data_IF_138106166394
#
_entry.id   IF_138106166394
#
_cell.length_a   1.000
_cell.length_b   1.000
_cell.length_c   1.000
_cell.angle_alpha   90.00
_cell.angle_beta   90.00
_cell.angle_gamma   90.00
#
_symmetry.space_group_name_H-M   'P 1'
#
loop_
_entity.id
_entity.type
_entity.pdbx_description
1 polymer ?
#
# COMPACT_ATOMS: atom_id res chain seq x y z
N UNK A 1 -15.84 11.97 1.51
CA UNK A 1 -14.84 13.14 1.58
C UNK A 1 -14.15 13.28 -0.01
N UNK A 2 -14.03 14.88 -0.66
CA UNK A 2 -13.00 14.87 -1.50
C UNK A 2 -11.96 15.23 -1.33
N UNK A 3 -11.14 14.83 -2.71
CA UNK A 3 -9.43 14.90 -2.70
C UNK A 3 -8.97 15.58 -4.01
N UNK A 4 -7.75 15.41 -4.31
CA UNK A 4 -6.85 16.24 -5.12
C UNK A 4 -5.96 15.50 -5.19
N UNK A 5 -4.91 15.23 -6.33
CA UNK A 5 -4.00 15.44 -6.42
C UNK A 5 -3.08 16.88 -6.55
N UNK A 6 -2.28 17.04 -5.76
CA UNK A 6 -1.51 18.02 -6.11
C UNK A 6 -0.25 18.40 -7.21
N UNK A 7 0.23 19.03 -7.47
CA UNK A 7 1.75 19.52 -8.19
C UNK A 7 2.98 18.32 -7.83
N UNK A 8 2.79 18.05 -6.49
CA UNK A 8 3.79 17.21 -6.11
C UNK A 8 3.37 15.73 -6.05
N UNK A 9 2.26 15.05 -6.74
CA UNK A 9 1.52 14.25 -6.95
C UNK A 9 1.03 13.55 -5.47
N UNK A 10 1.10 14.29 -4.14
CA UNK A 10 0.50 14.13 -3.57
C UNK A 10 -1.08 14.15 -3.08
N UNK A 11 -1.74 13.19 -2.69
CA UNK A 11 -3.28 13.49 -2.73
C UNK A 11 -3.21 13.77 -1.44
N UNK A 12 -4.37 15.15 -1.68
CA UNK A 12 -4.99 16.32 0.02
C UNK A 12 -6.32 15.88 -0.15
N UNK A 13 -6.97 16.20 1.09
CA UNK A 13 -8.17 16.53 0.75
C UNK A 13 -8.44 18.06 0.79
N UNK A 14 -9.46 18.50 -0.19
CA UNK A 14 -10.32 19.57 -0.08
C UNK A 14 -11.07 20.22 1.15
N UNK A 15 -10.61 21.29 1.12
CA UNK A 15 -11.50 22.03 2.95
C UNK A 15 -12.77 22.18 2.68
N UNK A 16 -13.36 22.29 3.99
CA UNK A 16 -14.34 21.93 4.21
C UNK A 16 -15.45 22.52 3.33
N UNK A 17 -15.23 23.89 3.10
CA UNK A 17 -16.08 24.62 2.43
C UNK A 17 -16.58 23.97 1.10
N UNK A 18 -15.15 23.69 0.33
CA UNK A 18 -14.92 23.24 -1.12
C UNK A 18 -16.02 22.11 -1.29
N UNK A 19 -15.70 20.65 -0.25
CA UNK A 19 -16.37 19.59 -0.58
C UNK A 19 -18.26 19.84 -0.28
N UNK A 20 -18.26 20.87 0.26
CA UNK A 20 -19.85 21.12 0.77
C UNK A 20 -20.29 21.80 -0.56
N UNK A 21 -19.44 22.67 -1.48
CA UNK A 21 -20.35 23.15 -2.37
C UNK A 21 -20.35 22.04 -3.45
N UNK A 22 -19.09 20.75 -3.91
CA UNK A 22 -19.06 19.92 -4.79
C UNK A 22 -19.90 18.97 -4.31
N UNK A 23 -20.67 18.61 -3.11
CA UNK A 23 -21.36 18.07 -2.88
C UNK A 23 -22.98 18.51 -3.37
N UNK A 24 -23.11 19.57 -2.79
CA UNK A 24 -23.93 20.42 -3.61
C UNK A 24 -24.37 20.26 -5.17
N UNK A 25 -23.32 20.64 -5.51
CA UNK A 25 -23.49 20.52 -7.40
C UNK A 25 -23.76 19.20 -7.75
N UNK A 26 -23.28 17.83 -6.93
CA UNK A 26 -23.54 16.68 -7.18
C UNK A 26 -25.25 16.23 -7.03
N UNK A 27 -25.18 16.38 -5.95
CA UNK A 27 -26.34 15.92 -5.05
C UNK A 27 -27.79 16.97 -5.69
N UNK A 28 -27.47 17.94 -5.98
CA UNK A 28 -28.64 19.09 -5.68
C UNK A 28 -28.94 19.78 -6.91
N UNK A 29 -28.18 19.82 -7.24
CA UNK A 29 -27.96 20.20 -9.03
C UNK A 29 -28.52 19.20 -9.97
N UNK A 30 -27.55 17.93 -9.85
CA UNK A 30 -27.51 16.81 -10.83
C UNK A 30 -26.43 17.44 -11.97
N UNK A 31 -25.43 17.79 -11.87
CA UNK A 31 -24.50 18.59 -12.55
C UNK A 31 -22.76 17.22 -12.35
N UNK A 32 -22.73 16.69 -13.74
CA UNK A 32 -21.49 16.19 -13.61
C UNK A 32 -20.64 16.88 -14.07
N UNK A 33 -20.19 18.05 -14.52
CA UNK A 33 -18.95 19.37 -14.99
C UNK A 33 -19.97 20.65 -14.33
N UNK A 34 -19.38 21.05 -13.69
CA UNK A 34 -19.56 22.40 -12.46
C UNK A 34 -18.50 23.23 -12.71
N UNK A 35 -18.38 24.65 -12.41
CA UNK A 35 -17.29 25.50 -12.20
C UNK A 35 -17.62 25.94 -10.72
N UNK A 36 -16.45 26.01 -9.85
CA UNK A 36 -16.31 26.94 -8.56
C UNK A 36 -15.39 27.29 -8.47
N UNK A 37 -14.98 28.15 -7.36
CA UNK A 37 -14.06 28.86 -7.05
C UNK A 37 -13.21 28.76 -5.72
N UNK A 38 -12.17 28.18 -5.25
CA UNK A 38 -11.27 27.98 -4.92
C UNK A 38 -10.17 28.92 -4.45
N UNK A 39 -10.81 29.40 -3.42
CA UNK A 39 -9.82 30.62 -2.84
C UNK A 39 -10.17 31.54 -3.97
N UNK A 40 -8.71 32.03 -4.73
CA UNK A 40 -8.70 32.86 -5.46
C UNK A 40 -8.49 32.42 -7.07
N UNK A 41 -8.88 31.26 -7.27
CA UNK A 41 -8.55 30.49 -8.54
C UNK A 41 -10.20 29.98 -9.03
N UNK A 42 -10.48 29.79 -10.00
CA UNK A 42 -11.95 29.39 -10.99
C UNK A 42 -10.80 27.83 -11.35
N UNK A 43 -11.79 26.92 -11.10
CA UNK A 43 -11.84 25.50 -11.78
C UNK A 43 -13.44 25.15 -12.27
N UNK A 44 -12.91 24.66 -12.98
CA UNK A 44 -13.89 23.33 -13.98
C UNK A 44 -13.75 22.03 -13.36
N UNK A 45 -14.71 21.31 -12.99
CA UNK A 45 -14.82 20.32 -11.81
C UNK A 45 -15.59 19.18 -13.02
N UNK A 46 -14.73 18.32 -13.23
CA UNK A 46 -15.39 17.31 -14.06
C UNK A 46 -15.84 15.73 -13.16
N UNK A 47 -17.22 15.38 -12.67
CA UNK A 47 -17.09 13.74 -12.12
C UNK A 47 -16.67 12.76 -12.79
N UNK A 48 -17.16 12.90 -14.15
CA UNK A 48 -17.19 11.76 -14.66
C UNK A 48 -15.46 11.38 -14.90
N UNK A 49 -14.90 12.80 -15.20
CA UNK A 49 -13.06 11.95 -15.40
C UNK A 49 -12.80 12.10 -14.73
N UNK A 50 -13.06 12.44 -13.45
CA UNK A 50 -11.89 12.90 -12.17
C UNK A 50 -11.43 13.71 -12.08
N UNK A 51 -11.52 14.57 -13.07
CA UNK A 51 -10.61 15.77 -12.84
C UNK A 51 -11.07 17.56 -12.57
N UNK A 52 -9.90 18.03 -12.29
CA UNK A 52 -10.51 19.78 -11.45
C UNK A 52 -9.09 20.48 -12.68
N UNK A 53 -9.81 21.12 -14.05
CA UNK A 53 -8.95 21.93 -14.54
C UNK A 53 -8.86 23.96 -13.82
N UNK A 54 -8.21 24.52 -14.02
CA UNK A 54 -7.83 25.73 -13.59
C UNK A 54 -8.41 26.07 -15.01
N UNK A 55 -9.56 27.58 -14.69
CA UNK A 55 -9.64 27.85 -16.27
C UNK A 55 -9.09 28.88 -16.67
N UNK A 56 -7.93 29.58 -15.58
CA UNK A 56 -7.06 30.66 -16.29
C UNK A 56 -5.75 29.68 -16.98
N UNK A 57 -5.02 28.89 -15.72
CA UNK A 57 -4.03 28.44 -15.64
C UNK A 57 -3.55 27.34 -17.17
N UNK A 58 -5.17 27.17 -17.41
CA UNK A 58 -5.65 25.33 -17.80
C UNK A 58 -4.36 24.17 -17.77
N UNK A 59 -4.19 24.40 -15.79
CA UNK A 59 -3.67 23.17 -15.02
C UNK A 59 -4.69 22.17 -15.02
N UNK A 60 -4.05 21.04 -15.15
CA UNK A 60 -5.66 20.08 -14.77
C UNK A 60 -5.05 18.75 -13.62
N UNK A 61 -5.88 18.70 -12.90
CA UNK A 61 -5.31 18.04 -11.47
C UNK A 61 -6.27 16.58 -11.32
N UNK A 62 -6.37 15.58 -11.49
CA UNK A 62 -6.69 14.65 -11.05
C UNK A 62 -7.62 14.32 -9.57
N UNK A 63 -8.88 14.11 -9.31
CA UNK A 63 -9.69 14.64 -7.90
C UNK A 63 -9.82 12.76 -7.73
N UNK A 64 -10.18 12.56 -6.32
CA UNK A 64 -10.96 11.69 -6.11
C UNK A 64 -12.14 11.59 -4.71
N UNK A 65 -12.49 11.19 -5.01
CA UNK A 65 -13.56 10.30 -3.53
C UNK A 65 -12.95 9.59 -2.80
N UNK A 66 -13.14 9.44 -1.58
CA UNK A 66 -13.43 8.92 -0.23
C UNK A 66 -13.11 7.11 -1.05
N UNK A 67 -13.92 7.11 -1.56
CA UNK A 67 -14.54 5.25 -1.67
C UNK A 67 -13.44 4.78 -2.80
N UNK A 68 -12.62 5.85 -3.72
CA UNK A 68 -11.75 5.50 -4.79
C UNK A 68 -10.43 5.19 -4.22
N UNK A 69 -9.91 5.93 -2.86
CA UNK A 69 -9.20 5.57 -2.50
C UNK A 69 -9.10 4.70 -1.43
N UNK A 70 -10.43 4.34 -1.05
CA UNK A 70 -10.31 2.78 -0.37
C UNK A 70 -10.07 1.66 -1.64
N UNK A 71 -10.55 2.05 -2.91
CA UNK A 71 -10.63 0.81 -3.61
C UNK A 71 -9.14 0.43 -3.92
N UNK A 72 -8.61 1.47 -4.27
CA UNK A 72 -7.07 1.48 -4.47
C UNK A 72 -6.43 0.87 -3.35
N UNK A 73 -6.43 0.44 -1.99
CA UNK A 73 -6.05 0.27 -0.54
C UNK A 73 -6.52 -1.31 -0.66
N UNK A 74 -7.50 -1.50 -1.31
CA UNK A 74 -8.27 -2.99 -1.02
C UNK A 74 -9.33 -3.34 -2.12
N UNK A 75 -8.61 -4.55 -2.15
CA UNK A 75 -8.85 -5.19 -3.93
C UNK A 75 -8.86 -6.49 -3.50
N UNK A 76 -9.49 -7.72 -3.86
CA UNK A 76 -9.09 -9.39 -3.81
C UNK A 76 -7.49 -10.06 -4.23
N UNK A 77 -6.65 -9.88 -3.89
CA UNK A 77 -5.59 -10.73 -4.65
C UNK A 77 -6.28 -11.99 -5.45
N UNK A 78 -6.21 -11.96 -6.32
CA UNK A 78 -6.58 -12.98 -7.13
C UNK A 78 -5.99 -14.31 -6.85
N UNK A 79 -6.39 -15.55 -6.79
CA UNK A 79 -5.60 -16.61 -6.21
C UNK A 79 -5.03 -17.66 -7.37
N UNK A 80 -5.15 -16.93 -8.48
CA UNK A 80 -5.46 -18.01 -10.02
C UNK A 80 -4.18 -18.91 -9.67
N UNK A 81 -5.13 -20.26 -10.00
CA UNK A 81 -4.55 -22.06 -9.82
C UNK A 81 -2.82 -21.74 -9.87
N UNK A 82 -2.21 -22.08 -8.78
CA UNK A 82 -0.66 -22.53 -8.26
C UNK A 82 -0.77 -23.00 -9.52
N UNK A 83 0.95 -21.94 -10.22
CA UNK A 83 1.79 -22.25 -11.29
C UNK A 83 2.76 -23.33 -10.39
N UNK A 84 2.64 -24.76 -10.87
CA UNK A 84 3.26 -25.42 -9.44
C UNK A 84 4.85 -24.72 -10.18
N UNK A 85 5.74 -24.20 -9.16
CA UNK A 85 7.18 -24.21 -9.35
C UNK A 85 7.41 -25.46 -10.48
N UNK A 86 8.32 -25.26 -11.40
CA UNK A 86 9.40 -25.98 -11.70
C UNK A 86 10.17 -27.60 -10.92
N UNK A 87 9.85 -28.59 -11.72
CA UNK A 87 10.76 -29.06 -10.62
C UNK A 87 11.74 -29.18 -10.17
N UNK A 88 12.10 -29.20 -8.53
CA UNK A 88 13.07 -28.28 -7.75
C UNK A 88 12.95 -27.27 -7.27
N UNK A 89 12.01 -26.67 -7.88
CA UNK A 89 11.85 -25.12 -7.51
C UNK A 89 10.95 -25.08 -6.51
N UNK A 90 11.28 -24.43 -5.52
CA UNK A 90 10.37 -24.08 -4.52
C UNK A 90 9.26 -22.96 -4.26
N UNK A 91 9.27 -22.37 -5.47
CA UNK A 91 8.75 -20.75 -5.83
C UNK A 91 8.55 -20.69 -7.29
N UNK A 92 7.71 -20.08 -7.54
CA UNK A 92 7.43 -19.45 -9.20
C UNK A 92 6.98 -17.74 -8.54
N UNK A 93 7.52 -17.44 -9.94
CA UNK A 93 6.84 -15.69 -10.18
C UNK A 93 6.98 -15.60 -11.50
N UNK A 94 5.88 -14.69 -11.48
CA UNK A 94 5.40 -14.05 -13.23
C UNK A 94 5.34 -12.80 -12.96
N UNK A 95 5.76 -12.07 -13.91
CA UNK A 95 5.66 -10.38 -14.57
C UNK A 95 4.46 -10.63 -14.78
N UNK A 96 3.70 -9.36 -14.49
CA UNK A 96 1.93 -8.95 -14.16
C UNK A 96 2.28 -8.55 -15.58
N UNK A 97 0.77 -8.64 -16.88
CA UNK A 97 1.19 -7.82 -17.77
C UNK A 97 0.37 -6.27 -17.38
N UNK A 98 0.70 -5.23 -18.06
CA UNK A 98 0.77 -4.05 -17.65
C UNK A 98 -0.91 -3.91 -18.09
N UNK A 99 -1.82 -4.51 -18.77
CA UNK A 99 -2.99 -4.41 -19.41
C UNK A 99 -3.81 -4.80 -18.13
N UNK A 100 -3.57 -5.95 -17.37
CA UNK A 100 -3.93 -6.60 -16.35
C UNK A 100 -4.77 -6.07 -15.40
N UNK A 101 -6.01 -5.99 -15.22
CA UNK A 101 -6.36 -5.54 -13.37
C UNK A 101 -5.77 -5.28 -12.34
N UNK A 102 -5.22 -6.60 -12.25
CA UNK A 102 -3.71 -7.22 -10.89
C UNK A 102 -2.75 -5.68 -10.94
N UNK A 103 -2.48 -5.50 -12.35
CA UNK A 103 -1.12 -4.68 -12.40
C UNK A 103 -1.79 -3.28 -12.36
N UNK A 104 -3.11 -2.85 -12.73
CA UNK A 104 -3.60 -1.32 -12.16
C UNK A 104 -3.46 -1.12 -11.17
N UNK A 105 -4.46 -1.98 -10.22
CA UNK A 105 -4.25 -1.83 -8.81
C UNK A 105 -3.26 -2.07 -8.01
N UNK A 106 -2.01 -2.99 -8.28
CA UNK A 106 -0.78 -2.56 -7.59
C UNK A 106 -0.25 -1.22 -7.86
N UNK A 107 -0.63 -0.69 -9.03
CA UNK A 107 0.25 0.60 -10.11
C UNK A 107 -0.43 2.07 -9.08
N UNK A 108 -1.58 2.02 -8.89
CA UNK A 108 -2.41 2.92 -8.45
C UNK A 108 -2.13 3.00 -6.85
N UNK A 109 -2.18 1.78 -6.62
CA UNK A 109 -1.63 1.93 -4.96
C UNK A 109 -0.32 2.20 -4.37
N UNK A 110 0.21 1.84 -5.38
CA UNK A 110 2.13 2.41 -5.66
C UNK A 110 1.99 4.16 -5.39
N UNK A 111 1.15 4.08 -6.83
CA UNK A 111 1.19 5.38 -7.40
C UNK A 111 0.54 6.65 -6.30
N UNK A 112 -0.17 6.10 -5.24
CA UNK A 112 -1.18 6.62 -4.39
C UNK A 112 -0.25 7.82 -3.47
N UNK A 113 0.78 7.29 -3.27
CA UNK A 113 1.84 7.75 -2.54
C UNK A 113 3.27 7.86 -2.76
N UNK A 114 3.62 7.04 -3.59
CA UNK A 114 4.81 7.30 -4.90
C UNK A 114 4.68 7.61 -6.39
N UNK A 115 4.23 8.73 -6.61
CA UNK A 115 3.53 9.96 -7.74
C UNK A 115 4.73 9.61 -8.83
N UNK A 116 4.39 9.45 -9.92
CA UNK A 116 5.41 9.31 -11.00
C UNK A 116 5.98 10.67 -11.28
N UNK A 117 6.82 11.44 -11.20
CA UNK A 117 7.48 13.04 -11.68
C UNK A 117 8.14 12.96 -12.76
N UNK A 118 8.00 13.88 -13.49
CA UNK A 118 8.41 14.21 -14.44
C UNK A 118 9.21 15.52 -14.53
N UNK A 119 10.38 15.17 -14.53
CA UNK A 119 11.86 15.95 -14.59
C UNK A 119 11.91 16.74 -15.58
N UNK A 120 11.25 17.82 -16.35
CA UNK A 120 11.35 18.81 -16.96
C UNK A 120 13.33 19.52 -17.10
N UNK A 121 14.07 18.98 -17.34
CA UNK A 121 15.40 19.43 -17.66
C UNK A 121 15.46 21.19 -18.52
N UNK A 122 15.45 22.26 -17.86
CA UNK A 122 15.74 23.32 -17.93
C UNK A 122 17.09 23.61 -18.86
N UNK A 123 17.57 22.69 -19.51
CA UNK A 123 18.51 22.73 -20.20
C UNK A 123 19.39 21.88 -20.84
N UNK A 124 18.94 21.70 -21.91
CA UNK A 124 19.57 21.22 -23.40
C UNK A 124 19.75 19.36 -23.56
N UNK A 125 19.34 18.56 -22.46
CA UNK A 125 19.24 17.49 -22.89
C UNK A 125 18.13 16.56 -23.21
N UNK A 126 17.99 16.02 -24.37
CA UNK A 126 16.72 16.16 -24.91
C UNK A 126 16.02 14.34 -24.12
N UNK A 127 16.54 14.40 -22.23
CA UNK A 127 16.08 12.93 -21.92
C UNK A 127 15.49 13.37 -20.88
N UNK A 128 14.10 13.37 -20.75
CA UNK A 128 12.98 13.19 -19.68
C UNK A 128 13.48 12.28 -18.75
N UNK A 129 13.28 12.60 -17.20
CA UNK A 129 13.63 12.00 -15.97
C UNK A 129 12.05 11.51 -15.34
N UNK A 130 12.07 10.49 -15.62
CA UNK A 130 10.81 10.28 -14.75
C UNK A 130 10.43 9.44 -13.20
N UNK A 131 10.75 10.01 -12.14
CA UNK A 131 11.25 9.35 -11.10
C UNK A 131 9.98 8.54 -10.36
N UNK A 132 10.41 7.63 -9.81
CA UNK A 132 9.03 6.86 -9.33
C UNK A 132 8.39 5.49 -10.24
N UNK A 133 9.32 5.60 -11.68
CA UNK A 133 8.65 4.61 -13.03
C UNK A 133 8.59 3.30 -12.48
N UNK A 134 7.17 2.85 -12.27
CA UNK A 134 8.24 1.25 -12.13
C UNK A 134 7.90 0.59 -13.65
N UNK A 135 9.03 -0.32 -13.17
CA UNK A 135 9.53 -0.97 -14.15
C UNK A 135 8.64 -2.45 -14.58
N UNK A 136 8.43 -3.45 -13.14
CA UNK A 136 7.68 -4.64 -13.61
C UNK A 136 7.29 -4.66 -12.21
N UNK A 137 6.00 -5.47 -12.19
CA UNK A 137 5.61 -6.01 -10.83
C UNK A 137 5.51 -7.95 -11.36
N UNK A 138 5.99 -8.12 -10.34
CA UNK A 138 5.96 -9.89 -9.89
C UNK A 138 5.15 -10.56 -9.23
N UNK A 139 4.34 -11.27 -9.51
CA UNK A 139 3.85 -11.79 -8.74
C UNK A 139 4.18 -12.97 -7.82
N UNK A 140 4.13 -13.51 -6.96
CA UNK A 140 5.01 -14.65 -6.47
C UNK A 140 4.45 -15.69 -6.18
N UNK A 141 4.23 -17.14 -6.27
CA UNK A 141 3.68 -18.07 -5.68
C UNK A 141 4.80 -19.33 -4.91
N UNK A 142 4.43 -18.63 -3.59
CA UNK A 142 5.46 -19.80 -2.70
C UNK A 142 4.56 -20.85 -2.09
N UNK A 143 3.95 -22.13 -2.17
CA UNK A 143 2.78 -23.15 -2.14
C UNK A 143 3.16 -23.13 -0.69
N UNK A 144 4.73 -23.40 0.08
CA UNK A 144 4.84 -23.78 1.51
C UNK A 144 4.27 -22.40 2.30
N UNK A 145 5.20 -20.71 2.43
CA UNK A 145 4.83 -19.72 2.50
C UNK A 145 3.17 -19.65 2.62
N UNK A 146 1.97 -19.55 1.37
CA UNK A 146 1.16 -19.76 1.47
C UNK A 146 -0.10 -20.50 1.97
N UNK A 147 0.39 -22.12 2.42
CA UNK A 147 -0.27 -22.93 2.92
C UNK A 147 -0.29 -22.55 4.85
N UNK A 148 1.27 -21.80 4.97
CA UNK A 148 1.58 -21.35 6.60
C UNK A 148 0.62 -19.87 7.08
N UNK A 149 0.85 -18.99 5.87
CA UNK A 149 -0.46 -18.39 5.95
C UNK A 149 -1.79 -18.22 6.22
N UNK A 150 -2.11 -19.49 5.31
CA UNK A 150 -3.87 -19.95 5.19
C UNK A 150 -4.19 -20.42 6.21
N UNK A 151 -3.15 -21.29 6.98
CA UNK A 151 -3.59 -21.87 8.39
C UNK A 151 -3.13 -21.23 9.43
N UNK A 152 -2.49 -19.88 9.44
CA UNK A 152 -2.54 -18.82 10.33
C UNK A 152 -3.72 -18.02 9.85
N UNK A 153 -4.51 -17.65 9.12
CA UNK A 153 -5.64 -16.97 8.94
C UNK A 153 -6.63 -17.20 9.20
N UNK A 154 -6.86 -18.92 8.79
CA UNK A 154 -7.83 -19.73 9.87
C UNK A 154 -7.96 -20.04 11.48
N UNK A 155 -6.93 -20.26 11.59
CA UNK A 155 -6.86 -19.84 13.51
C UNK A 155 -6.95 -18.57 13.50
N UNK A 156 -6.36 -17.54 13.55
CA UNK A 156 -6.66 -16.06 13.85
C UNK A 156 -8.08 -15.64 13.73
N UNK A 157 -9.25 -16.09 12.83
CA UNK A 157 -10.38 -15.67 12.26
C UNK A 157 -11.01 -16.92 13.42
N UNK A 158 -10.50 -17.63 13.46
CA UNK A 158 -11.50 -18.56 14.58
C UNK A 158 -11.10 -17.93 15.92
N UNK A 159 -9.94 -17.84 16.57
CA UNK A 159 -9.70 -17.19 18.04
C UNK A 159 -10.51 -15.90 18.23
N UNK A 160 -10.50 -14.90 17.13
CA UNK A 160 -11.30 -13.89 16.87
C UNK A 160 -12.57 -13.89 17.30
N UNK A 161 -13.33 -14.69 16.82
CA UNK A 161 -14.70 -14.93 16.80
C UNK A 161 -15.95 -13.84 16.33
N UNK A 162 -15.40 -13.23 15.78
CA UNK A 162 -15.89 -11.75 15.37
C UNK A 162 -17.54 -12.31 14.38
N UNK A 163 -18.06 -12.26 14.71
CA UNK A 163 -19.74 -11.93 13.58
C UNK A 163 -19.59 -11.28 12.61
N UNK A 164 -18.76 -10.62 12.92
CA UNK A 164 -18.58 -9.01 12.11
C UNK A 164 -17.80 -9.45 10.32
N UNK A 165 -18.91 -9.72 9.21
CA UNK A 165 -18.36 -10.07 8.37
C UNK A 165 -17.39 -9.29 7.70
N UNK A 166 -17.45 -7.83 8.03
CA UNK A 166 -16.77 -6.51 7.49
C UNK A 166 -15.59 -6.84 8.58
N UNK A 167 -14.94 -7.30 8.97
CA UNK A 167 -13.94 -7.08 9.88
C UNK A 167 -12.48 -8.17 9.47
N UNK A 168 -11.91 -7.08 8.72
CA UNK A 168 -10.61 -7.49 7.27
C UNK A 168 -9.77 -7.91 8.29
N UNK A 169 -9.76 -9.02 8.63
CA UNK A 169 -7.94 -9.62 9.31
C UNK A 169 -6.73 -9.56 8.94
N UNK A 170 -7.05 -9.41 6.96
CA UNK A 170 -5.97 -9.22 6.22
C UNK A 170 -5.56 -7.50 5.94
N UNK A 171 -4.73 -7.22 5.82
CA UNK A 171 -4.26 -6.01 4.67
C UNK A 171 -3.51 -5.60 3.74
N UNK A 172 -3.49 -5.51 2.23
CA UNK A 172 -2.13 -5.30 1.92
C UNK A 172 -1.23 -4.00 1.80
N UNK A 173 0.08 -4.55 2.48
CA UNK A 173 0.71 -3.22 2.75
C UNK A 173 2.35 -3.51 2.61
N UNK A 174 2.76 -2.68 2.23
CA UNK A 174 4.07 -2.37 1.42
C UNK A 174 5.11 -2.46 2.68
N UNK A 175 6.03 -3.50 2.07
CA UNK A 175 7.71 -3.45 3.17
C UNK A 175 8.82 -3.91 2.39
N UNK A 176 9.71 -2.63 2.70
CA UNK A 176 11.02 -2.71 1.93
C UNK A 176 12.12 -3.85 3.26
N UNK A 177 12.89 -4.78 2.22
CA UNK A 177 13.64 -5.46 2.66
C UNK A 177 15.16 -5.08 3.19
N UNK A 178 15.15 -3.80 3.28
CA UNK A 178 16.85 -3.05 3.55
C UNK A 178 17.64 -3.48 2.34
N UNK A 179 18.74 -3.63 3.16
CA UNK A 179 19.85 -4.18 2.05
C UNK A 179 20.27 -6.15 1.81
N UNK A 180 18.99 -6.41 2.61
CA UNK A 180 18.20 -8.27 2.31
C UNK A 180 17.87 -8.21 1.11
N UNK A 181 18.47 -9.06 0.19
CA UNK A 181 17.97 -9.74 -1.28
C UNK A 181 16.29 -10.30 -1.00
N UNK A 182 15.57 -9.44 -1.92
CA UNK A 182 14.12 -10.09 -1.76
C UNK A 182 14.31 -11.38 -2.26
N UNK A 183 14.88 -12.46 -2.57
CA UNK A 183 15.05 -13.37 -2.90
C UNK A 183 14.91 -14.12 -1.65
N UNK A 184 15.72 -13.69 -0.49
CA UNK A 184 15.98 -14.41 0.76
C UNK A 184 14.33 -14.78 1.54
N UNK A 185 13.42 -13.85 0.79
CA UNK A 185 12.46 -13.61 1.75
C UNK A 185 11.04 -14.71 0.57
N UNK A 186 10.77 -14.52 -0.55
CA UNK A 186 10.13 -14.92 -1.15
C UNK A 186 10.54 -16.47 -1.96
N UNK A 187 11.78 -16.92 -1.51
CA UNK A 187 12.22 -18.47 -2.04
C UNK A 187 12.62 -19.33 -1.19
N UNK A 188 12.01 -18.59 0.15
CA UNK A 188 12.45 -19.36 1.62
C UNK A 188 11.27 -20.22 1.80
N UNK A 189 11.88 -21.28 2.09
CA UNK A 189 10.86 -22.73 2.29
C UNK A 189 10.60 -23.30 3.72
N UNK A 190 10.94 -22.40 4.49
CA UNK A 190 10.44 -22.55 6.36
C UNK A 190 9.62 -21.15 6.28
N UNK A 191 9.72 -20.15 6.83
CA UNK A 191 9.28 -18.95 7.46
C UNK A 191 8.64 -17.79 6.49
N UNK A 192 9.65 -17.75 5.50
CA UNK A 192 9.81 -16.67 4.69
C UNK A 192 10.29 -15.41 5.56
N UNK A 193 9.28 -14.62 6.11
CA UNK A 193 9.40 -13.32 6.86
C UNK A 193 10.26 -13.49 8.30
N UNK A 194 11.31 -13.20 8.85
CA UNK A 194 11.84 -13.91 10.19
C UNK A 194 12.37 -12.66 11.29
N UNK A 195 11.40 -12.83 12.21
CA UNK A 195 11.75 -11.98 13.24
C UNK A 195 12.76 -11.41 13.11
N UNK A 196 14.07 -12.29 13.21
CA UNK A 196 15.16 -12.47 13.86
C UNK A 196 16.27 -11.28 13.05
N UNK A 197 15.62 -11.11 11.88
CA UNK A 197 16.08 -10.13 10.80
C UNK A 197 15.83 -8.40 11.39
N UNK A 198 14.67 -8.57 12.12
CA UNK A 198 13.86 -7.05 12.97
C UNK A 198 15.34 -6.56 13.75
N UNK A 199 15.52 -5.15 13.92
CA UNK A 199 16.34 -4.68 14.19
C UNK A 199 15.28 -4.64 15.87
N UNK A 200 15.96 -4.82 16.96
CA UNK A 200 15.94 -4.39 18.42
C UNK A 200 15.62 -3.14 18.77
N UNK A 201 15.72 -1.70 17.30
CA UNK A 201 15.83 -0.55 18.18
C UNK A 201 14.69 0.01 17.25
N UNK A 202 13.81 -1.44 16.67
CA UNK A 202 12.23 -0.66 16.05
C UNK A 202 11.34 -0.01 16.77
N UNK A 203 10.57 0.86 16.56
CA UNK A 203 9.80 1.55 17.64
C UNK A 203 8.28 0.94 18.31
N UNK A 204 8.33 -0.21 17.51
CA UNK A 204 7.12 -1.04 18.14
C UNK A 204 8.13 -2.61 18.66
N UNK A 205 9.52 -2.53 18.93
CA UNK A 205 10.20 -3.94 19.34
C UNK A 205 10.79 -4.90 18.06
N UNK A 206 10.44 -5.47 18.66
CA UNK A 206 11.23 -6.35 17.67
C UNK A 206 10.27 -7.50 17.13
N UNK A 207 9.56 -7.00 15.97
CA UNK A 207 8.90 -7.47 14.81
C UNK A 207 9.00 -7.61 13.13
N UNK A 208 8.24 -7.98 12.31
CA UNK A 208 7.72 -7.53 10.88
C UNK A 208 7.07 -6.56 10.94
N UNK A 209 7.63 -5.70 10.02
CA UNK A 209 6.88 -4.44 10.11
C UNK A 209 6.57 -3.90 8.69
N UNK A 210 5.24 -3.60 8.20
CA UNK A 210 4.54 -2.96 7.03
C UNK A 210 4.13 -1.88 7.12
N UNK A 211 3.86 -0.98 6.11
CA UNK A 211 3.39 0.30 5.71
C UNK A 211 2.52 0.27 4.91
N UNK A 212 1.84 1.56 4.95
CA UNK A 212 0.40 1.61 4.59
C UNK A 212 0.99 2.20 3.04
N UNK A 213 2.22 3.48 3.20
CA UNK A 213 2.37 3.88 2.12
C UNK A 213 3.73 3.98 1.93
N UNK A 214 3.90 3.46 -0.09
CA UNK A 214 4.83 2.64 -0.19
C UNK A 214 5.68 3.77 -0.04
N UNK A 215 5.19 5.25 0.03
CA UNK A 215 6.73 6.55 0.16
C UNK A 215 7.64 6.37 1.73
N UNK A 216 6.83 5.94 2.29
CA UNK A 216 7.23 5.75 3.92
C UNK A 216 8.05 4.15 3.29
N UNK A 217 7.77 3.42 2.98
CA UNK A 217 8.53 2.02 3.15
C UNK A 217 9.95 2.10 1.95
N UNK A 218 9.88 2.90 1.09
CA UNK A 218 11.06 3.76 -0.07
C UNK A 218 12.26 4.10 0.58
N UNK A 219 12.10 4.42 1.63
CA UNK A 219 13.71 4.52 2.63
C UNK A 219 14.10 2.68 2.85
N UNK A 220 12.91 1.80 2.76
CA UNK A 220 13.87 0.82 3.34
C UNK A 220 13.76 -0.19 1.95
N UNK A 221 13.63 0.66 0.61
CA UNK A 221 13.54 0.02 -0.54
C UNK A 221 15.20 -0.81 -0.71
N UNK A 222 14.58 -2.42 -1.36
CA UNK A 222 15.93 -2.95 -1.70
C UNK A 222 16.40 -2.60 -3.00
N UNK A 223 17.88 -2.29 -3.42
CA UNK A 223 18.69 -1.42 -4.51
C UNK A 223 19.15 -2.71 -5.08
N UNK A 224 18.48 -3.24 -6.50
CA UNK A 224 19.51 -4.02 -7.28
C UNK A 224 20.45 -3.67 -7.87
N UNK A 225 20.84 -4.79 -8.59
CA UNK A 225 22.26 -4.42 -9.05
C UNK A 225 21.96 -3.85 -10.41
N UNK A 226 20.71 -3.50 -11.35
CA UNK A 226 20.60 -2.69 -12.04
C UNK A 226 20.49 -1.17 -11.63
N UNK A 227 20.58 -1.02 -10.52
CA UNK A 227 20.02 0.54 -9.59
C UNK A 227 18.73 0.55 -9.31
N UNK A 228 18.13 -0.27 -9.67
CA UNK A 228 16.42 -0.29 -9.39
C UNK A 228 15.82 -0.44 -7.69
N UNK A 229 14.86 -0.34 -7.42
CA UNK A 229 14.43 -0.07 -6.13
C UNK A 229 13.22 -1.18 -6.01
N UNK A 230 13.42 -2.25 -5.62
CA UNK A 230 12.50 -2.95 -5.17
C UNK A 230 11.82 -2.95 -3.62
N UNK A 231 10.25 -2.81 -3.66
CA UNK A 231 9.15 -3.05 -2.67
C UNK A 231 8.65 -4.12 -2.51
N UNK A 232 8.07 -4.94 -1.42
CA UNK A 232 6.88 -6.13 -1.56
C UNK A 232 5.30 -5.55 -1.19
N UNK A 233 4.58 -6.09 -1.74
CA UNK A 233 3.40 -5.84 -1.35
C UNK A 233 2.87 -7.04 -0.72
N UNK A 234 2.61 -7.18 0.42
CA UNK A 234 2.25 -8.34 1.05
C UNK A 234 0.95 -8.48 1.37
N UNK A 235 0.30 -9.27 1.27
CA UNK A 235 -0.75 -9.59 2.47
C UNK A 235 -0.40 -10.22 4.04
N UNK A 236 -0.65 -8.91 4.99
CA UNK A 236 -0.35 -8.82 6.22
C UNK A 236 -1.76 -9.54 6.67
N UNK A 237 -1.91 -10.24 7.56
CA UNK A 237 -2.79 -10.82 8.61
C UNK A 237 -2.35 -9.93 10.07
N UNK A 238 -2.87 -8.79 9.84
CA UNK A 238 -3.28 -8.01 11.06
C UNK A 238 -4.11 -8.40 11.95
N UNK A 239 -5.43 -9.18 11.78
CA UNK A 239 -5.96 -9.15 12.71
C UNK A 239 -6.83 -8.37 13.87
N UNK A 240 -7.11 -8.35 14.91
CA UNK A 240 -7.63 -7.56 15.81
C UNK A 240 -6.09 -6.50 16.21
N UNK A 241 -6.46 -5.66 15.38
CA UNK A 241 -5.32 -4.65 15.62
C UNK A 241 -5.09 -4.08 16.86
N UNK A 242 -4.16 -3.27 17.54
CA UNK A 242 -4.12 -1.89 18.60
C UNK A 242 -3.18 -1.26 18.57
N UNK A 243 -3.77 0.24 18.18
CA UNK A 243 -3.17 1.43 18.16
C UNK A 243 -1.97 1.47 19.57
N UNK A 244 -1.46 1.81 19.08
CA UNK A 244 0.17 1.48 20.54
C UNK A 244 1.04 2.90 20.22
N UNK A 245 1.30 3.69 21.13
CA UNK A 245 2.53 4.43 21.44
C UNK A 245 3.62 3.59 20.92
N UNK A 246 4.91 4.36 21.05
CA UNK A 246 6.21 3.68 20.69
C UNK A 246 6.77 3.35 21.86
N UNK A 247 7.12 1.68 21.50
CA UNK A 247 8.36 1.00 22.75
C UNK A 247 8.38 0.27 22.10
N UNK A 248 9.74 0.46 22.07
CA UNK A 248 10.72 -0.88 21.62
C UNK A 248 10.81 -1.99 22.21
N UNK A 249 10.28 -1.95 23.30
CA UNK A 249 10.25 -3.36 24.53
C UNK A 249 9.40 -4.33 24.51
N UNK A 250 7.86 -4.14 23.39
CA UNK A 250 6.99 -4.80 22.81
C UNK A 250 7.76 -6.03 22.03
N UNK A 251 7.06 -6.55 22.70
CA UNK A 251 7.66 -8.71 22.45
C UNK A 251 6.25 -9.26 21.66
N UNK A 252 5.22 -8.94 22.29
CA UNK A 252 3.77 -9.62 21.72
C UNK A 252 2.79 -8.01 21.38
N UNK A 253 1.36 -8.37 21.47
CA UNK A 253 0.40 -6.99 21.43
C UNK A 253 -0.15 -7.40 22.51
N UNK A 254 -0.71 -6.35 23.49
CA UNK A 254 -1.29 -5.95 24.61
C UNK A 254 -2.26 -7.30 24.53
N UNK A 255 -2.39 -7.10 26.22
CA UNK A 255 -4.22 -8.20 26.26
C UNK A 255 -5.19 -7.14 26.16
N UNK A 256 -6.60 -7.57 24.92
CA UNK A 256 -7.70 -7.11 25.77
C UNK A 256 -7.97 -6.89 27.00
N UNK A 257 -9.52 -6.11 26.78
CA UNK A 257 -10.25 -6.00 27.94
C UNK A 257 -10.42 -7.15 28.72
N UNK A 258 -10.62 -8.12 28.18
CA UNK A 258 -11.20 -9.70 28.85
C UNK A 258 -9.65 -10.57 29.72
N UNK A 259 -8.67 -9.64 29.75
CA UNK A 259 -7.39 -9.88 30.19
C UNK A 259 -6.79 -11.44 30.30
N UNK A 260 -7.10 -12.15 29.27
CA UNK A 260 -7.35 -13.54 28.69
C UNK A 260 -6.74 -13.49 26.89
N UNK A 261 -6.76 -12.69 26.07
CA UNK A 261 -7.08 -12.56 24.62
C UNK A 261 -5.88 -11.88 24.26
N UNK A 262 -4.88 -11.68 23.58
CA UNK A 262 -4.62 -10.73 23.32
C UNK A 262 -4.91 -10.00 21.63
N UNK A 263 -4.25 -8.69 21.60
CA UNK A 263 -4.35 -7.96 19.73
C UNK A 263 -3.65 -9.30 19.20
N UNK A 264 -4.23 -9.13 17.70
CA UNK A 264 -3.48 -9.72 17.07
C UNK A 264 -1.99 -9.36 16.32
N UNK A 265 -2.24 -7.83 16.52
CA UNK A 265 -0.59 -6.90 15.88
C UNK A 265 -0.59 -5.57 16.55
N UNK A 266 -0.05 -4.85 16.04
CA UNK A 266 0.17 -3.02 16.96
C UNK A 266 0.09 -2.27 15.88
N UNK A 267 -0.33 -1.23 15.71
CA UNK A 267 -0.30 -0.25 14.80
C UNK A 267 0.16 1.19 15.28
N UNK A 268 0.51 1.92 14.73
CA UNK A 268 0.83 3.20 15.13
C UNK A 268 0.99 4.29 13.43
N UNK A 269 0.85 5.35 13.86
CA UNK A 269 1.31 6.88 12.89
C UNK A 269 2.72 7.26 12.42
N UNK A 270 3.18 6.81 11.97
CA UNK A 270 4.66 7.98 11.32
C UNK A 270 4.56 9.07 10.45
N UNK A 271 5.20 9.83 10.73
CA UNK A 271 5.38 11.21 9.92
C UNK A 271 4.31 11.74 9.33
N UNK A 272 3.32 11.74 10.01
CA UNK A 272 1.88 12.19 10.35
C UNK A 272 0.98 11.72 9.78
N UNK A 273 1.17 10.82 8.38
CA UNK A 273 0.32 9.77 7.42
C UNK A 273 0.64 8.51 7.55
N UNK A 274 1.14 8.11 7.69
CA UNK A 274 1.21 6.45 7.55
C UNK A 274 1.45 5.71 8.98
N UNK A 275 0.24 4.88 8.49
CA UNK A 275 0.01 3.56 9.13
C UNK A 275 0.93 3.13 9.02
N UNK A 276 1.85 2.31 10.22
CA UNK A 276 3.08 0.86 10.41
C UNK A 276 1.81 0.08 11.20
N UNK A 277 1.89 -1.51 10.46
CA UNK A 277 1.38 -2.59 11.55
C UNK A 277 2.75 -3.57 11.63
N UNK A 278 3.37 -3.69 12.96
CA UNK A 278 3.77 -4.70 13.30
C UNK A 278 3.45 -5.98 13.60
N UNK A 279 3.53 -6.94 12.91
CA UNK A 279 3.44 -8.65 13.60
C UNK A 279 4.37 -9.51 14.37
N UNK A 280 4.43 -10.22 15.18
CA UNK A 280 5.02 -10.87 15.93
C UNK A 280 5.05 -12.36 15.56
N UNK A 281 5.02 -12.90 15.02
CA UNK A 281 5.04 -14.19 14.32
C UNK A 281 5.17 -14.46 12.58
N UNK A 282 5.93 -15.35 12.34
CA UNK A 282 6.31 -15.68 11.07
C UNK A 282 5.17 -16.43 10.42
N UNK A 283 5.17 -16.48 9.09
CA UNK A 283 3.98 -16.60 8.71
C UNK A 283 2.77 -16.07 8.56
N UNK A 284 2.55 -14.51 9.13
CA UNK A 284 1.93 -14.02 9.18
C UNK A 284 1.47 -12.47 8.07
N UNK A 285 2.32 -12.97 7.00
CA UNK A 285 2.19 -12.11 5.71
C UNK A 285 2.96 -13.46 4.70
N UNK A 286 2.49 -12.95 3.68
CA UNK A 286 2.70 -13.60 2.23
C UNK A 286 3.03 -12.48 1.44
N UNK A 287 4.05 -12.84 0.85
CA UNK A 287 5.03 -12.17 -0.17
C UNK A 287 4.05 -11.80 -1.43
N UNK A 288 2.72 -11.09 -1.70
CA UNK A 288 2.28 -11.16 -2.77
C UNK A 288 2.81 -10.81 -4.29
N UNK A 289 3.78 -9.85 -4.12
CA UNK A 289 4.13 -9.59 -5.50
C UNK A 289 5.72 -8.48 -4.69
N UNK A 290 6.37 -8.29 -6.03
CA UNK A 290 7.65 -7.74 -5.87
C UNK A 290 7.62 -6.53 -6.80
N UNK A 291 7.37 -5.50 -6.16
CA UNK A 291 7.33 -4.41 -7.52
C UNK A 291 8.69 -3.71 -7.72
N UNK A 292 9.15 -3.79 -8.73
CA UNK A 292 10.73 -3.12 -9.42
C UNK A 292 10.40 -1.38 -10.01
N UNK A 293 10.69 -0.66 -9.55
CA UNK A 293 10.69 0.48 -10.20
C UNK A 293 12.26 1.38 -10.21
N UNK A 294 11.84 2.50 -10.97
CA UNK A 294 13.22 4.05 -10.47
C UNK A 294 13.09 4.51 -9.62
N UNK A 295 14.06 5.21 -9.11
CA UNK A 295 14.18 5.81 -7.81
C UNK A 295 14.57 7.42 -9.02
#
# INVERSE_FOLDING_TARGET
MWYYRDSDGVIKPYDVPTVAEITNKILRDNLAVFQIRIGKHEYEIDIVHKTQHNILTRTERQIFQETDLEKMRVWEVNYDEILPPQPGMEYSMIELNENSTEFQNISEYFYMHMPKIVHTSSLVSSSFRISNRIIRIRKIFNPKLRDQWTFLLKKIREDNNNNDPTFKLTKLLWHGSGDLSPSIIYSDVHYGWKINYSSAKNLWGQGLYFGEDASYCHKYAFRNQNGNRELFLAEVITGDDIISLEDMNIKEPSLKEDGKTRYDSVCGVRHETSWIWVVYASGRAYPSYLVEYED
#
